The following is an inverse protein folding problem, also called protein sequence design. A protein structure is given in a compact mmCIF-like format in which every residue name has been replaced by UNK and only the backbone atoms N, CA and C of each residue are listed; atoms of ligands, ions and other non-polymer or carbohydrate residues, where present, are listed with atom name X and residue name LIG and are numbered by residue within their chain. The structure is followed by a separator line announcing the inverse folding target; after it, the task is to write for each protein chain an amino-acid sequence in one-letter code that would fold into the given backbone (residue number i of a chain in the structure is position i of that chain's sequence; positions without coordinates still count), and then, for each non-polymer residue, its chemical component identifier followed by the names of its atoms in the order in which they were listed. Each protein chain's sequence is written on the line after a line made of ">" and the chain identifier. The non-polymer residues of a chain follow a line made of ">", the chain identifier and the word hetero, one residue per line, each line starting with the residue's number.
data_IF_377523024005
#
_entry.id   IF_377523024005
#
_cell.length_a   1.000
_cell.length_b   1.000
_cell.length_c   1.000
_cell.angle_alpha   90.00
_cell.angle_beta   90.00
_cell.angle_gamma   90.00
#
_symmetry.space_group_name_H-M   'P 1'
#
loop_
_entity.id
_entity.type
_entity.pdbx_description
1 polymer ?
#
# COMPACT_ATOMS: atom_id res chain seq x y z
N UNK A 1 -13.84 -27.49 3.13
CA UNK A 1 -14.56 -26.38 3.08
C UNK A 1 -14.43 -25.67 4.05
N UNK A 2 -14.53 -24.38 4.32
CA UNK A 2 -14.53 -23.53 5.51
C UNK A 2 -15.97 -23.21 6.03
N UNK A 3 -15.56 -23.19 7.52
CA UNK A 3 -17.14 -23.18 8.44
C UNK A 3 -17.66 -21.46 7.86
N UNK A 4 -19.07 -21.72 8.28
CA UNK A 4 -19.50 -20.42 7.73
C UNK A 4 -19.75 -19.81 9.16
N UNK A 5 -19.15 -18.54 9.36
CA UNK A 5 -19.45 -17.44 10.24
C UNK A 5 -21.14 -16.92 10.20
N UNK A 6 -21.25 -15.83 10.99
CA UNK A 6 -22.17 -15.15 11.26
C UNK A 6 -21.75 -13.97 11.81
N UNK A 7 -22.66 -12.52 11.56
CA UNK A 7 -23.89 -12.31 10.63
C UNK A 7 -23.25 -12.22 9.02
N UNK A 8 -23.83 -12.42 8.26
CA UNK A 8 -23.91 -12.37 6.66
C UNK A 8 -25.36 -11.49 6.47
N UNK A 9 -24.98 -10.85 5.83
CA UNK A 9 -26.18 -10.29 5.20
C UNK A 9 -26.33 -8.91 4.11
N UNK A 10 -26.99 -9.02 3.05
CA UNK A 10 -27.10 -8.19 2.07
C UNK A 10 -26.41 -7.20 2.10
N UNK A 11 -25.21 -6.90 1.26
CA UNK A 11 -24.06 -5.67 0.95
C UNK A 11 -23.04 -5.79 1.55
N UNK A 12 -23.07 -6.91 1.99
CA UNK A 12 -21.49 -7.36 2.99
C UNK A 12 -20.43 -7.60 2.15
N UNK A 13 -19.28 -7.82 2.57
CA UNK A 13 -18.00 -7.95 1.48
C UNK A 13 -16.93 -8.93 2.15
N UNK A 14 -16.20 -9.52 1.25
CA UNK A 14 -15.16 -10.08 1.58
C UNK A 14 -15.16 -11.37 2.15
N UNK A 15 -13.72 -12.32 2.88
CA UNK A 15 -13.79 -13.65 2.86
C UNK A 15 -15.09 -14.34 3.65
N UNK A 16 -15.59 -14.05 4.46
CA UNK A 16 -16.29 -14.62 5.30
C UNK A 16 -17.91 -15.19 3.75
N UNK A 17 -17.93 -14.07 3.13
CA UNK A 17 -19.20 -13.81 2.05
C UNK A 17 -18.29 -14.95 1.11
N UNK A 18 -17.65 -14.86 0.95
CA UNK A 18 -16.74 -15.93 0.02
C UNK A 18 -16.95 -17.36 0.41
N UNK A 19 -16.53 -17.31 1.85
CA UNK A 19 -16.97 -18.78 2.45
C UNK A 19 -17.97 -19.46 1.96
N UNK A 20 -19.03 -18.88 2.53
CA UNK A 20 -20.41 -18.63 2.28
C UNK A 20 -20.84 -19.20 0.87
N UNK A 21 -20.57 -18.09 -0.15
CA UNK A 21 -20.56 -18.58 -1.72
C UNK A 21 -20.16 -19.90 -2.29
N UNK A 22 -18.81 -20.18 -1.44
CA UNK A 22 -18.28 -21.60 -1.72
C UNK A 22 -18.92 -22.54 -1.66
N UNK A 23 -19.78 -22.45 -0.49
CA UNK A 23 -20.85 -23.68 -0.04
C UNK A 23 -21.62 -23.41 -0.97
N UNK A 24 -22.36 -22.36 -1.45
CA UNK A 24 -23.54 -22.07 -1.90
C UNK A 24 -23.30 -23.01 -3.65
N UNK A 25 -21.96 -22.06 -4.16
CA UNK A 25 -21.43 -23.26 -5.54
C UNK A 25 -21.65 -24.68 -5.64
N UNK A 26 -20.77 -25.69 -4.23
CA UNK A 26 -20.52 -26.90 -3.94
C UNK A 26 -22.32 -27.41 -3.84
N UNK A 27 -23.26 -26.90 -3.46
CA UNK A 27 -24.57 -27.22 -3.42
C UNK A 27 -24.98 -27.08 -4.65
N UNK A 28 -25.20 -26.08 -5.17
CA UNK A 28 -25.52 -25.94 -6.36
C UNK A 28 -25.09 -27.27 -7.44
N UNK A 29 -24.17 -27.80 -7.41
CA UNK A 29 -23.57 -28.44 -8.26
C UNK A 29 -23.98 -29.90 -7.84
N UNK A 30 -23.77 -30.34 -6.61
CA UNK A 30 -23.69 -31.57 -5.96
C UNK A 30 -25.18 -31.49 -5.19
N UNK A 31 -25.92 -30.78 -5.02
CA UNK A 31 -27.41 -31.07 -3.79
C UNK A 31 -28.11 -29.74 -3.80
N UNK A 32 -28.84 -29.55 -5.60
CA UNK A 32 -29.64 -28.96 -5.80
C UNK A 32 -30.77 -28.74 -5.09
N UNK A 33 -31.35 -29.78 -4.51
CA UNK A 33 -32.70 -29.89 -4.08
C UNK A 33 -32.76 -29.22 -2.64
N UNK A 34 -31.52 -29.11 -1.96
CA UNK A 34 -31.31 -28.21 -1.06
C UNK A 34 -31.61 -26.62 -0.87
N UNK A 35 -31.36 -26.58 -2.24
CA UNK A 35 -31.39 -24.95 -2.49
C UNK A 35 -32.98 -24.16 -3.64
N UNK A 36 -33.60 -25.52 -3.57
CA UNK A 36 -34.69 -25.21 -4.17
C UNK A 36 -35.44 -24.89 -3.52
N UNK A 37 -36.70 -23.97 -4.06
CA UNK A 37 -37.31 -23.03 -3.52
C UNK A 37 -38.86 -24.26 -3.28
N UNK A 38 -38.99 -24.30 -2.33
CA UNK A 38 -40.03 -25.09 -1.72
C UNK A 38 -41.36 -25.70 -2.78
N UNK A 39 -42.04 -24.28 -3.36
CA UNK A 39 -43.63 -23.89 -3.65
C UNK A 39 -43.12 -23.30 -5.41
N UNK A 40 -42.48 -23.64 -6.18
CA UNK A 40 -41.85 -23.18 -7.27
C UNK A 40 -42.78 -24.06 -8.61
N UNK A 41 -43.54 -23.19 -9.35
CA UNK A 41 -44.32 -23.92 -10.13
C UNK A 41 -43.60 -24.62 -11.09
N UNK A 42 -42.02 -23.99 -11.53
CA UNK A 42 -41.31 -24.88 -11.85
C UNK A 42 -40.00 -25.07 -11.50
N UNK A 43 -38.86 -25.73 -12.32
CA UNK A 43 -37.77 -25.97 -11.92
C UNK A 43 -37.03 -24.65 -12.17
N UNK A 44 -36.26 -23.88 -11.36
CA UNK A 44 -35.40 -23.12 -10.99
C UNK A 44 -34.20 -23.30 -12.73
N UNK A 45 -34.00 -22.06 -12.98
CA UNK A 45 -32.87 -21.96 -14.05
C UNK A 45 -31.49 -21.91 -13.25
N UNK A 46 -31.26 -23.08 -13.22
CA UNK A 46 -29.78 -23.50 -12.46
C UNK A 46 -28.66 -22.55 -13.08
N UNK A 47 -28.47 -22.34 -13.80
CA UNK A 47 -27.17 -22.49 -14.64
C UNK A 47 -27.37 -20.72 -14.92
N UNK A 48 -28.53 -19.66 -14.86
CA UNK A 48 -28.48 -18.73 -14.80
C UNK A 48 -28.21 -18.20 -13.28
N UNK A 49 -28.54 -18.83 -12.03
CA UNK A 49 -28.10 -18.74 -10.89
C UNK A 49 -27.07 -18.91 -10.49
N UNK A 50 -26.59 -20.15 -10.99
CA UNK A 50 -24.56 -20.46 -11.06
C UNK A 50 -23.96 -19.41 -11.81
N UNK A 51 -24.04 -18.36 -12.79
CA UNK A 51 -23.87 -18.14 -13.00
C UNK A 51 -23.76 -16.17 -12.36
N UNK A 52 -24.80 -15.77 -12.07
CA UNK A 52 -25.00 -14.80 -10.86
C UNK A 52 -24.16 -15.28 -9.49
N UNK A 53 -24.42 -16.26 -9.04
CA UNK A 53 -23.50 -16.52 -7.89
C UNK A 53 -21.89 -16.55 -8.05
N UNK A 54 -21.27 -16.98 -9.67
CA UNK A 54 -20.18 -16.84 -9.70
C UNK A 54 -19.37 -15.41 -9.91
N UNK A 55 -20.63 -14.16 -9.85
CA UNK A 55 -20.33 -12.51 -10.58
C UNK A 55 -20.05 -12.17 -9.26
N UNK A 56 -20.72 -12.77 -8.01
CA UNK A 56 -20.53 -12.36 -6.66
C UNK A 56 -19.71 -12.68 -5.92
N UNK A 57 -19.66 -14.34 -6.00
CA UNK A 57 -18.07 -14.69 -5.72
C UNK A 57 -16.57 -13.97 -6.07
N UNK A 58 -16.51 -13.40 -7.50
CA UNK A 58 -15.62 -13.01 -7.93
C UNK A 58 -15.33 -11.56 -7.54
N UNK A 59 -16.48 -10.64 -6.89
CA UNK A 59 -16.44 -9.64 -5.88
C UNK A 59 -16.60 -10.13 -4.27
N UNK A 60 -16.81 -11.18 -3.93
CA UNK A 60 -17.33 -11.29 -2.60
C UNK A 60 -18.01 -10.83 -2.05
N UNK A 61 -19.17 -10.64 -2.83
CA UNK A 61 -20.13 -9.23 -2.33
C UNK A 61 -21.18 -10.37 -2.39
N UNK A 62 -22.02 -9.86 -1.00
CA UNK A 62 -23.38 -10.51 -0.56
C UNK A 62 -24.49 -10.04 -1.96
N UNK A 63 -24.81 -10.49 -2.75
CA UNK A 63 -26.26 -9.75 -3.43
C UNK A 63 -26.91 -10.36 -3.55
N UNK A 64 -27.83 -10.47 -4.78
CA UNK A 64 -29.24 -11.13 -4.49
C UNK A 64 -29.00 -12.29 -4.56
N UNK A 65 -28.21 -12.77 -5.74
CA UNK A 65 -28.60 -14.47 -5.81
C UNK A 65 -27.57 -14.97 -4.56
N UNK A 66 -26.77 -14.46 -4.01
CA UNK A 66 -26.54 -14.67 -2.44
C UNK A 66 -27.76 -15.49 -1.51
N UNK A 67 -28.19 -14.21 -1.04
CA UNK A 67 -29.59 -13.73 -0.47
C UNK A 67 -30.39 -14.67 -0.56
N UNK A 68 -31.15 -15.24 -2.06
CA UNK A 68 -32.19 -16.15 -2.83
C UNK A 68 -31.67 -17.21 -2.15
N UNK A 69 -30.51 -17.54 -2.48
CA UNK A 69 -29.97 -19.51 -2.23
C UNK A 69 -29.87 -19.80 -1.04
N UNK A 70 -29.43 -18.33 -0.01
CA UNK A 70 -29.41 -18.38 1.31
C UNK A 70 -31.03 -18.72 1.74
N UNK A 71 -32.23 -17.96 1.62
CA UNK A 71 -33.12 -18.52 1.53
C UNK A 71 -34.17 -19.46 1.32
N UNK A 72 -33.76 -19.86 0.40
CA UNK A 72 -34.01 -21.42 0.36
C UNK A 72 -33.36 -22.31 0.70
N UNK A 73 -32.59 -22.29 1.01
CA UNK A 73 -31.43 -23.62 2.16
C UNK A 73 -32.16 -23.18 3.50
N UNK A 74 -32.36 -22.16 3.92
CA UNK A 74 -32.67 -21.91 5.31
C UNK A 74 -34.22 -22.39 5.10
N UNK A 75 -34.86 -22.15 3.76
CA UNK A 75 -36.09 -22.72 4.18
C UNK A 75 -36.26 -24.43 4.11
N UNK A 76 -35.33 -24.65 3.28
CA UNK A 76 -35.21 -26.56 3.51
C UNK A 76 -34.60 -27.24 4.51
N UNK A 77 -33.76 -26.46 5.35
CA UNK A 77 -33.64 -26.89 6.61
C UNK A 77 -35.11 -26.18 7.79
N UNK A 78 -35.78 -25.89 7.82
CA UNK A 78 -36.58 -25.76 7.82
C UNK A 78 -36.16 -24.19 9.22
N UNK A 79 -35.73 -23.57 8.83
CA UNK A 79 -35.49 -22.56 9.51
C UNK A 79 -36.35 -21.34 8.90
N UNK A 80 -36.68 -19.93 9.72
CA UNK A 80 -36.73 -18.73 9.07
C UNK A 80 -35.71 -18.27 8.08
N UNK A 81 -36.29 -18.16 6.52
CA UNK A 81 -36.49 -17.52 5.16
C UNK A 81 -36.08 -16.38 5.53
N UNK A 82 -35.10 -15.77 5.78
CA UNK A 82 -34.79 -14.63 5.50
C UNK A 82 -33.90 -13.89 4.71
N UNK A 83 -32.85 -14.87 4.65
CA UNK A 83 -31.68 -14.43 3.45
C UNK A 83 -30.37 -14.05 4.25
N UNK A 84 -30.46 -14.04 5.92
CA UNK A 84 -29.27 -13.55 6.77
C UNK A 84 -28.96 -14.77 7.04
N UNK A 85 -27.27 -14.68 6.77
CA UNK A 85 -27.21 -15.69 7.62
C UNK A 85 -27.19 -15.53 9.19
N UNK A 86 -27.87 -15.64 10.16
CA UNK A 86 -27.89 -15.46 11.54
C UNK A 86 -26.69 -16.54 12.12
N UNK A 87 -26.91 -16.45 13.31
CA UNK A 87 -26.20 -17.58 14.30
C UNK A 87 -26.71 -19.06 14.20
N UNK A 88 -28.34 -19.37 13.86
CA UNK A 88 -28.80 -20.28 13.90
C UNK A 88 -28.39 -21.16 12.81
N UNK A 89 -28.61 -20.42 11.72
CA UNK A 89 -28.60 -20.58 10.25
C UNK A 89 -27.13 -20.89 10.13
N UNK A 90 -26.18 -20.68 10.53
CA UNK A 90 -24.36 -20.50 10.17
C UNK A 90 -24.27 -22.01 10.83
N UNK A 91 -24.85 -22.12 12.15
CA UNK A 91 -25.00 -23.31 12.55
C UNK A 91 -25.47 -24.57 12.40
N UNK A 92 -26.39 -24.45 11.37
CA UNK A 92 -27.83 -25.61 10.75
C UNK A 92 -26.86 -25.68 9.38
N UNK A 93 -25.90 -24.55 8.72
CA UNK A 93 -25.53 -25.08 7.33
C UNK A 93 -24.12 -25.75 8.10
N UNK A 94 -23.01 -25.31 8.75
CA UNK A 94 -22.23 -26.17 9.28
C UNK A 94 -22.78 -27.30 9.32
N UNK A 95 -23.68 -27.57 10.22
CA UNK A 95 -24.06 -29.17 10.75
C UNK A 95 -24.52 -29.91 9.02
N UNK A 96 -25.02 -29.43 8.48
CA UNK A 96 -25.46 -29.85 7.16
C UNK A 96 -24.15 -30.27 6.36
N UNK A 97 -23.10 -29.41 6.54
CA UNK A 97 -21.80 -30.01 5.60
C UNK A 97 -20.99 -30.57 5.78
N UNK A 98 -20.99 -30.99 7.27
CA UNK A 98 -20.66 -32.25 8.47
C UNK A 98 -21.10 -33.34 7.73
N UNK A 99 -22.71 -33.60 7.62
CA UNK A 99 -23.24 -34.62 7.60
C UNK A 99 -23.00 -35.13 6.04
N UNK A 100 -22.98 -34.01 5.39
CA UNK A 100 -22.33 -34.21 3.48
C UNK A 100 -20.95 -34.39 3.53
N UNK A 101 -20.20 -34.73 4.46
CA UNK A 101 -18.65 -35.25 4.47
C UNK A 101 -18.02 -33.95 3.72
N UNK A 102 -18.58 -32.62 3.77
CA UNK A 102 -17.96 -31.50 2.92
C UNK A 102 -16.77 -30.60 4.07
N UNK A 103 -17.48 -30.79 4.98
CA UNK A 103 -16.56 -29.88 6.15
C UNK A 103 -16.25 -30.75 6.73
N UNK A 104 -15.33 -30.94 7.33
CA UNK A 104 -14.56 -31.88 8.47
C UNK A 104 -15.43 -31.70 9.38
N UNK A 105 -16.30 -32.83 9.78
CA UNK A 105 -16.83 -32.91 11.52
C UNK A 105 -15.67 -32.78 12.63
N UNK A 106 -15.08 -31.63 12.58
CA UNK A 106 -14.40 -31.72 13.81
C UNK A 106 -15.15 -32.05 15.26
N UNK A 107 -16.02 -32.18 15.51
CA UNK A 107 -17.11 -32.74 17.08
C UNK A 107 -16.52 -31.59 17.87
N UNK A 108 -15.84 -30.84 17.49
CA UNK A 108 -15.58 -29.75 18.85
C UNK A 108 -15.81 -28.35 18.37
N UNK A 109 -16.78 -27.73 19.56
CA UNK A 109 -16.68 -25.90 18.94
C UNK A 109 -15.02 -25.44 19.67
N UNK A 110 -14.70 -24.37 19.03
CA UNK A 110 -13.16 -24.22 20.06
C UNK A 110 -13.64 -23.52 21.50
N UNK A 111 -13.42 -24.43 21.96
CA UNK A 111 -13.79 -24.34 24.05
C UNK A 111 -12.15 -23.48 24.59
N UNK A 112 -11.82 -22.99 24.03
CA UNK A 112 -10.41 -22.18 24.09
C UNK A 112 -10.72 -20.65 23.81
N UNK A 113 -10.89 -20.20 24.52
CA UNK A 113 -10.28 -18.02 23.97
C UNK A 113 -9.36 -17.45 24.77
N UNK A 114 -8.36 -16.53 23.83
CA UNK A 114 -7.87 -15.90 24.27
C UNK A 114 -8.05 -14.00 24.21
N UNK A 115 -7.89 -14.01 24.96
CA UNK A 115 -8.06 -11.80 25.32
C UNK A 115 -6.88 -10.93 25.43
N UNK A 116 -6.92 -9.84 24.58
CA UNK A 116 -6.16 -9.10 25.19
C UNK A 116 -6.31 -7.90 24.46
N UNK A 117 -5.11 -6.86 24.25
CA UNK A 117 -5.08 -5.64 23.67
C UNK A 117 -3.39 -5.47 23.50
N UNK A 118 -3.39 -4.76 22.42
CA UNK A 118 -2.03 -4.49 21.58
C UNK A 118 -2.17 -3.07 21.24
N UNK A 119 -1.32 -2.73 21.93
CA UNK A 119 -1.34 -1.06 22.30
C UNK A 119 0.53 -0.40 22.11
N UNK A 120 0.51 0.30 22.14
CA UNK A 120 1.75 1.29 21.93
C UNK A 120 2.65 1.57 22.71
N UNK A 121 3.94 1.99 22.63
CA UNK A 121 4.57 2.43 24.11
C UNK A 121 3.78 3.46 24.49
N UNK A 122 3.08 4.60 24.28
CA UNK A 122 2.04 5.36 24.79
C UNK A 122 0.53 4.59 25.54
N UNK A 123 0.45 3.44 25.60
CA UNK A 123 -0.44 2.48 25.67
C UNK A 123 -2.23 3.08 25.06
N UNK A 124 -1.76 3.74 23.58
CA UNK A 124 -2.86 3.88 22.75
C UNK A 124 -3.14 2.61 21.80
N UNK A 125 -4.14 1.93 21.48
CA UNK A 125 -4.89 0.56 20.95
C UNK A 125 -4.28 1.12 19.67
N UNK A 126 -3.72 -0.02 19.28
CA UNK A 126 -3.42 -0.56 18.01
C UNK A 126 -3.91 -1.39 16.92
N UNK A 127 -5.06 -0.92 15.99
CA UNK A 127 -5.74 -1.37 14.97
C UNK A 127 -4.77 -2.01 13.79
N UNK A 128 -5.91 -2.99 13.38
CA UNK A 128 -4.99 -3.92 12.49
C UNK A 128 -3.80 -4.77 12.53
N UNK A 129 -3.60 -4.82 13.38
CA UNK A 129 -2.17 -5.76 13.50
C UNK A 129 -2.97 -7.44 13.69
N UNK A 130 -1.34 -7.99 12.92
CA UNK A 130 -1.89 -9.19 12.70
C UNK A 130 -1.37 -10.01 14.29
N UNK A 131 -1.93 -10.54 15.02
CA UNK A 131 -1.49 -12.12 16.40
C UNK A 131 -1.69 -13.01 16.35
N UNK A 132 -0.80 -13.93 16.71
CA UNK A 132 -0.58 -15.31 16.49
C UNK A 132 -0.38 -15.74 17.92
N UNK A 133 -1.68 -17.02 18.79
CA UNK A 133 -1.43 -17.24 19.81
C UNK A 133 -0.59 -18.59 19.47
N UNK A 134 0.59 -18.87 20.52
CA UNK A 134 0.91 -19.82 20.40
C UNK A 134 0.83 -21.01 21.60
N UNK A 135 1.45 -22.25 21.05
CA UNK A 135 1.54 -23.23 22.41
C UNK A 135 3.24 -23.04 22.91
N UNK A 136 4.07 -22.29 23.94
CA UNK A 136 5.20 -22.65 24.26
C UNK A 136 5.59 -23.49 24.70
N UNK A 137 6.85 -23.89 23.62
CA UNK A 137 7.38 -25.15 24.01
C UNK A 137 8.61 -25.53 24.22
N UNK A 138 9.55 -27.15 24.59
CA UNK A 138 11.03 -27.39 24.30
C UNK A 138 11.00 -27.43 22.88
N UNK A 139 11.86 -26.55 22.09
CA UNK A 139 11.63 -26.58 20.74
C UNK A 139 10.72 -25.92 20.05
N UNK A 140 10.26 -25.92 19.23
CA UNK A 140 9.08 -25.65 18.67
C UNK A 140 8.00 -25.27 19.17
N UNK A 141 7.65 -24.05 19.07
CA UNK A 141 6.47 -23.67 19.06
C UNK A 141 5.34 -24.10 18.52
N UNK A 142 4.13 -24.34 19.22
CA UNK A 142 2.69 -24.96 18.27
C UNK A 142 2.15 -23.58 18.16
N UNK A 143 1.36 -23.52 16.90
CA UNK A 143 0.69 -22.54 16.46
C UNK A 143 -0.94 -22.67 16.55
N UNK A 144 -1.51 -21.98 17.62
CA UNK A 144 -2.64 -22.13 17.95
C UNK A 144 -3.95 -21.65 16.80
N UNK A 145 -3.94 -20.26 16.97
CA UNK A 145 -4.35 -19.75 16.25
C UNK A 145 -4.05 -18.12 15.77
N UNK A 146 -5.13 -17.18 14.98
CA UNK A 146 -4.30 -15.92 14.18
C UNK A 146 -5.75 -15.52 14.24
N UNK A 147 -5.71 -13.93 14.72
CA UNK A 147 -6.39 -12.64 15.04
C UNK A 147 -5.91 -11.62 14.45
N UNK A 148 -6.74 -10.45 14.32
CA UNK A 148 -6.27 -9.26 13.67
C UNK A 148 -7.07 -8.11 14.87
N UNK A 149 -6.72 -7.40 15.20
CA UNK A 149 -6.51 -6.20 16.00
C UNK A 149 -7.68 -5.19 15.81
N UNK A 150 -8.77 -5.12 16.62
CA UNK A 150 -9.97 -4.08 16.27
C UNK A 150 -9.30 -2.59 16.64
N UNK A 151 -10.16 -1.49 16.53
CA UNK A 151 -10.37 -0.37 16.73
C UNK A 151 -9.76 0.09 17.78
N UNK A 152 -9.73 -0.44 19.34
CA UNK A 152 -9.03 -0.10 20.34
C UNK A 152 -7.76 -0.98 20.75
N UNK A 153 -7.53 -1.84 19.73
CA UNK A 153 -6.28 -2.73 19.81
C UNK A 153 -6.74 -3.85 20.55
N UNK A 154 -8.18 -4.60 20.75
CA UNK A 154 -8.63 -5.60 21.13
C UNK A 154 -8.14 -6.69 20.48
N UNK A 155 -8.43 -8.08 20.86
CA UNK A 155 -8.37 -8.68 20.29
C UNK A 155 -8.63 -10.23 20.59
N UNK A 156 -9.61 -11.05 20.30
CA UNK A 156 -10.52 -12.51 20.30
C UNK A 156 -9.97 -13.69 19.47
N UNK A 157 -9.23 -14.85 19.99
CA UNK A 157 -8.66 -15.78 19.33
C UNK A 157 -9.28 -16.76 19.99
N UNK A 158 -10.16 -18.10 19.12
CA UNK A 158 -10.48 -18.91 19.87
C UNK A 158 -9.80 -20.01 18.83
N UNK A 159 -9.52 -21.10 19.71
CA UNK A 159 -9.16 -22.35 19.15
C UNK A 159 -9.78 -23.37 19.74
N UNK A 160 -8.79 -25.02 19.26
CA UNK A 160 -9.18 -26.14 19.75
C UNK A 160 -8.43 -26.73 20.52
N UNK A 161 -8.63 -27.88 21.16
CA UNK A 161 -7.75 -28.80 22.30
C UNK A 161 -6.53 -29.50 21.08
N UNK A 162 -7.06 -29.80 20.74
CA UNK A 162 -6.34 -31.16 19.72
C UNK A 162 -4.98 -30.42 19.02
N UNK A 163 -4.91 -29.03 19.25
CA UNK A 163 -4.01 -28.40 18.59
C UNK A 163 -2.69 -28.33 19.51
N UNK A 164 -3.19 -28.31 20.74
CA UNK A 164 -2.42 -28.18 21.86
C UNK A 164 -1.75 -29.71 21.71
N UNK A 165 0.13 -29.83 22.43
CA UNK A 165 0.89 -30.30 21.76
C UNK A 165 0.73 -31.89 22.67
N UNK A 166 0.46 -32.96 21.87
CA UNK A 166 0.31 -34.06 22.67
C UNK A 166 0.81 -34.84 23.91
N UNK A 167 0.49 -34.61 25.00
CA UNK A 167 1.36 -35.07 26.26
C UNK A 167 1.32 -33.78 27.27
N UNK A 168 0.68 -32.84 26.54
CA UNK A 168 0.00 -31.33 27.69
C UNK A 168 -0.99 -31.26 28.27
N UNK A 169 -1.12 -31.73 29.34
CA UNK A 169 -2.66 -31.53 29.69
C UNK A 169 -3.15 -29.95 29.76
N UNK A 170 -2.35 -28.89 29.49
CA UNK A 170 -3.10 -27.46 29.70
C UNK A 170 -1.53 -26.93 28.46
N UNK A 171 -1.57 -26.01 27.68
CA UNK A 171 -1.29 -25.07 26.77
C UNK A 171 0.12 -24.33 27.66
N UNK A 172 1.08 -23.48 27.54
CA UNK A 172 1.39 -22.36 27.68
C UNK A 172 1.06 -21.25 26.62
N UNK A 173 0.71 -20.27 27.16
CA UNK A 173 0.42 -19.63 26.03
C UNK A 173 1.13 -18.29 25.65
N UNK A 174 0.99 -17.98 24.55
CA UNK A 174 2.18 -16.51 24.27
C UNK A 174 1.74 -16.08 23.29
N UNK A 175 1.05 -14.43 23.18
CA UNK A 175 0.68 -13.90 22.60
C UNK A 175 1.45 -13.46 21.23
N UNK A 176 1.80 -13.48 19.78
CA UNK A 176 2.81 -12.58 19.58
C UNK A 176 2.03 -11.94 18.05
N UNK A 177 2.86 -10.12 18.01
CA UNK A 177 2.42 -9.46 17.44
C UNK A 177 3.42 -9.32 15.64
N UNK A 178 2.53 -9.57 15.11
CA UNK A 178 3.52 -9.79 13.77
C UNK A 178 3.18 -8.58 12.97
N UNK A 179 4.63 -8.22 12.04
CA UNK A 179 4.16 -6.99 11.19
C UNK A 179 3.76 -7.69 9.81
N UNK A 180 3.86 -6.99 8.44
CA UNK A 180 3.27 -7.74 7.23
C UNK A 180 4.41 -8.70 6.70
N UNK A 181 5.72 -8.73 6.89
CA UNK A 181 6.63 -10.09 6.53
C UNK A 181 6.42 -11.11 7.21
N UNK A 182 5.43 -11.24 8.41
CA UNK A 182 5.25 -12.16 9.74
C UNK A 182 6.82 -12.48 10.44
N UNK A 183 7.23 -11.15 10.43
CA UNK A 183 8.63 -10.42 11.58
C UNK A 183 7.55 -10.65 12.70
N UNK A 184 7.96 -10.93 14.30
CA UNK A 184 7.63 -10.37 15.24
C UNK A 184 8.01 -8.97 15.60
N UNK A 185 7.03 -8.11 16.06
CA UNK A 185 7.14 -7.06 16.59
C UNK A 185 7.38 -7.08 18.34
N UNK A 186 6.33 -7.48 18.78
CA UNK A 186 6.14 -7.75 20.12
C UNK A 186 5.23 -9.15 20.45
N UNK A 187 5.52 -9.54 22.19
CA UNK A 187 4.65 -11.06 22.22
C UNK A 187 4.58 -10.11 23.90
N UNK A 188 3.31 -10.89 24.10
CA UNK A 188 2.91 -11.24 25.59
C UNK A 188 3.69 -12.23 26.59
N UNK A 189 3.79 -11.36 27.72
CA UNK A 189 4.28 -12.67 28.54
C UNK A 189 3.69 -14.44 28.75
N UNK A 190 4.57 -15.51 28.72
CA UNK A 190 4.13 -16.66 28.76
C UNK A 190 2.97 -16.95 30.00
N UNK A 191 1.74 -17.41 29.78
CA UNK A 191 0.63 -17.69 30.33
C UNK A 191 0.99 -19.46 30.57
N UNK A 192 1.64 -19.83 31.54
CA UNK A 192 1.75 -21.41 32.00
C UNK A 192 0.60 -21.87 32.04
N UNK A 193 0.31 -22.98 31.91
CA UNK A 193 -1.19 -23.94 31.99
C UNK A 193 -2.28 -23.36 32.20
N UNK A 194 -2.43 -22.63 30.73
CA UNK A 194 -3.51 -22.25 30.51
C UNK A 194 -4.68 -23.07 30.64
N UNK A 195 -5.65 -21.93 31.19
CA UNK A 195 -7.35 -22.68 31.27
C UNK A 195 -7.95 -22.33 30.10
N UNK A 196 -9.20 -22.90 29.82
CA UNK A 196 -10.06 -22.60 28.42
C UNK A 196 -10.81 -21.46 28.13
N UNK A 197 -10.49 -19.86 28.80
CA UNK A 197 -10.73 -18.87 28.91
C UNK A 197 -9.60 -18.15 29.68
N UNK A 198 -8.78 -17.27 28.66
CA UNK A 198 -7.59 -16.64 29.53
C UNK A 198 -8.03 -15.08 28.88
N UNK A 199 -7.36 -14.09 29.70
CA UNK A 199 -7.79 -12.87 29.52
C UNK A 199 -6.17 -12.42 30.29
N UNK A 200 -6.64 -10.42 29.41
CA UNK A 200 -5.29 -10.05 29.85
C UNK A 200 -3.38 -9.87 29.24
N UNK A 201 -3.58 -11.18 27.82
CA UNK A 201 -2.20 -11.06 27.69
C UNK A 201 -2.41 -10.29 26.73
N UNK A 202 -2.49 -9.02 27.62
CA UNK A 202 -2.14 -7.74 26.39
C UNK A 202 -0.85 -7.43 25.65
N UNK A 203 -0.41 -6.60 24.89
CA UNK A 203 1.43 -6.45 24.06
C UNK A 203 1.47 -5.38 24.36
N UNK A 204 2.69 -4.55 24.87
CA UNK A 204 2.86 -3.06 24.27
C UNK A 204 4.33 -3.50 23.33
N UNK A 205 3.90 -3.03 22.14
CA UNK A 205 5.09 -2.83 21.27
C UNK A 205 5.24 -1.30 21.28
N UNK A 206 6.78 -2.27 21.61
CA UNK A 206 8.14 -0.81 21.27
C UNK A 206 8.12 0.09 20.68
N UNK A 207 8.62 1.46 20.87
CA UNK A 207 8.65 2.25 19.85
C UNK A 207 9.48 1.72 19.01
N UNK A 208 9.72 2.37 17.69
CA UNK A 208 10.57 1.97 16.53
C UNK A 208 10.13 0.52 15.78
N UNK A 209 9.25 -0.36 16.42
CA UNK A 209 8.93 -1.81 15.85
C UNK A 209 7.86 -1.39 15.18
N UNK A 210 6.45 -0.95 15.09
CA UNK A 210 5.10 -0.42 14.95
C UNK A 210 6.00 -0.34 12.71
N UNK A 211 5.88 -0.88 12.00
CA UNK A 211 5.53 -0.31 10.77
C UNK A 211 5.28 1.31 10.85
N UNK A 212 5.68 2.52 10.28
CA UNK A 212 5.51 3.28 10.19
C UNK A 212 5.51 4.06 8.92
N UNK A 213 4.14 4.57 8.28
CA UNK A 213 4.58 5.48 6.94
C UNK A 213 5.71 6.05 6.68
N UNK A 214 5.99 5.85 5.04
CA UNK A 214 6.76 6.61 4.93
C UNK A 214 7.14 8.34 5.42
N UNK A 215 8.04 9.03 5.71
CA UNK A 215 7.98 10.18 5.79
C UNK A 215 7.12 11.18 5.35
N UNK A 216 7.38 11.47 4.25
CA UNK A 216 6.51 12.34 2.92
C UNK A 216 5.22 11.98 2.89
N UNK A 217 4.77 10.43 3.39
CA UNK A 217 3.20 9.98 3.44
C UNK A 217 2.71 10.66 4.55
N UNK A 218 3.52 10.65 5.83
CA UNK A 218 2.74 10.28 7.07
C UNK A 218 2.55 12.38 7.23
N UNK A 219 3.95 13.10 6.26
CA UNK A 219 3.45 14.52 6.06
C UNK A 219 2.30 15.10 5.28
N UNK A 220 2.07 14.55 4.44
CA UNK A 220 0.75 14.67 3.39
C UNK A 220 -0.67 13.82 4.23
N UNK A 221 -0.53 13.52 5.11
CA UNK A 221 -1.45 12.48 5.93
C UNK A 221 -1.87 13.71 6.78
N UNK A 222 -1.05 14.41 7.33
CA UNK A 222 -1.21 15.48 8.60
C UNK A 222 -1.52 17.01 8.02
N UNK A 223 -1.39 17.19 6.60
CA UNK A 223 -1.05 18.66 6.26
C UNK A 223 -2.40 18.69 5.68
N UNK A 224 -2.70 17.43 4.99
CA UNK A 224 -4.10 17.08 4.42
C UNK A 224 -5.50 17.81 5.16
N UNK A 225 -5.91 17.37 6.17
CA UNK A 225 -6.88 18.04 7.15
C UNK A 225 -6.76 19.12 7.41
N UNK A 226 -5.99 19.99 7.52
CA UNK A 226 -5.32 21.70 7.55
C UNK A 226 -5.42 21.93 6.26
N UNK A 227 -5.41 21.21 5.33
CA UNK A 227 -5.99 22.13 4.11
C UNK A 227 -7.17 21.37 3.30
N UNK A 228 -8.24 21.21 4.04
CA UNK A 228 -9.58 21.28 4.06
C UNK A 228 -9.76 20.55 2.63
N UNK A 229 -9.03 19.17 2.27
CA UNK A 229 -8.76 18.28 1.62
C UNK A 229 -8.36 16.58 1.45
N UNK A 230 -9.20 16.03 1.02
CA UNK A 230 -8.82 14.41 1.16
C UNK A 230 -8.48 13.93 -0.52
N UNK A 231 -8.87 14.81 -1.32
CA UNK A 231 -8.62 14.49 -2.73
C UNK A 231 -6.55 14.49 -2.82
N UNK A 232 -6.04 13.69 -4.04
CA UNK A 232 -4.67 13.82 -3.75
C UNK A 232 -4.40 14.57 -4.98
N UNK A 233 -5.09 14.99 -6.06
CA UNK A 233 -4.80 16.24 -7.04
C UNK A 233 -4.92 17.56 -6.56
N UNK A 234 -6.19 17.35 -5.48
CA UNK A 234 -6.69 18.97 -4.88
C UNK A 234 -5.10 19.33 -4.13
N UNK A 235 -4.64 18.49 -3.18
CA UNK A 235 -4.01 18.53 -2.06
C UNK A 235 -2.33 19.08 -2.88
N UNK A 236 -2.06 18.29 -4.08
CA UNK A 236 -1.08 18.87 -4.70
C UNK A 236 -1.11 20.14 -4.88
N UNK A 237 -2.57 20.74 -5.34
CA UNK A 237 -2.37 22.27 -5.77
C UNK A 237 -1.89 22.64 -4.60
N UNK A 238 -2.92 22.90 -3.65
CA UNK A 238 -2.63 23.63 -2.40
C UNK A 238 -1.76 23.32 -1.66
N UNK A 239 -0.76 22.56 -1.85
CA UNK A 239 0.11 22.38 -1.40
C UNK A 239 1.62 23.32 -2.47
N UNK A 240 1.19 23.65 -3.58
CA UNK A 240 2.12 23.87 -4.31
C UNK A 240 2.04 26.04 -4.06
N UNK A 241 0.45 26.13 -3.94
CA UNK A 241 -0.31 27.47 -3.53
C UNK A 241 0.12 28.15 -2.43
N UNK A 242 0.95 26.62 -1.54
CA UNK A 242 1.34 27.83 -0.09
C UNK A 242 2.46 28.76 -0.24
N UNK A 243 2.57 29.49 0.30
CA UNK A 243 3.43 30.87 0.95
C UNK A 243 4.05 31.33 2.11
N UNK A 244 4.99 31.66 2.14
CA UNK A 244 5.42 32.50 3.04
C UNK A 244 6.06 33.20 3.19
N UNK A 245 5.48 34.77 3.48
CA UNK A 245 5.74 36.18 2.97
C UNK A 245 5.36 37.49 4.29
N UNK A 246 5.36 38.03 4.01
CA UNK A 246 5.08 38.95 5.07
C UNK A 246 3.83 39.19 4.87
N UNK A 247 2.66 38.26 4.13
CA UNK A 247 1.16 39.30 3.91
C UNK A 247 0.36 37.75 4.33
N UNK A 248 1.59 36.62 4.19
CA UNK A 248 1.05 35.11 4.44
C UNK A 248 2.22 34.10 4.80
N UNK A 249 1.52 33.22 5.82
CA UNK A 249 2.35 32.87 6.72
C UNK A 249 2.21 31.06 6.80
N UNK A 250 1.96 30.62 5.65
CA UNK A 250 1.09 29.06 5.45
C UNK A 250 2.31 27.95 6.34
N UNK A 251 2.82 28.16 6.11
CA UNK A 251 4.20 27.29 6.11
C UNK A 251 4.05 27.48 7.71
N UNK A 252 4.63 28.50 8.98
CA UNK A 252 4.55 28.75 9.77
C UNK A 252 3.24 28.27 10.50
N UNK A 253 2.32 28.26 9.63
CA UNK A 253 0.71 28.02 10.27
C UNK A 253 0.93 26.86 10.54
N UNK A 254 1.31 25.86 9.56
CA UNK A 254 0.99 24.22 9.28
C UNK A 254 2.45 23.59 9.86
N UNK A 255 3.01 24.18 10.05
CA UNK A 255 4.33 23.77 10.86
C UNK A 255 3.72 23.36 12.45
N UNK A 256 3.39 24.67 13.08
CA UNK A 256 2.81 25.02 14.79
C UNK A 256 1.27 23.89 14.78
N UNK A 257 0.88 24.02 14.07
CA UNK A 257 -0.77 23.04 13.86
C UNK A 257 -0.45 21.72 13.84
N UNK A 258 0.63 21.34 13.41
CA UNK A 258 0.52 19.81 13.31
C UNK A 258 2.11 19.48 13.74
N UNK A 259 2.73 20.12 14.24
CA UNK A 259 4.00 20.10 15.08
C UNK A 259 5.35 19.71 14.49
N UNK A 260 5.09 19.69 12.75
CA UNK A 260 6.32 19.59 12.02
C UNK A 260 7.25 20.30 11.70
N UNK A 261 8.43 20.17 11.32
CA UNK A 261 9.11 20.87 11.07
C UNK A 261 9.33 22.13 10.05
N UNK A 262 9.35 22.99 10.25
CA UNK A 262 8.79 24.38 8.87
C UNK A 262 9.43 23.94 8.08
N UNK A 263 10.62 23.52 7.36
CA UNK A 263 11.23 23.33 6.51
C UNK A 263 10.75 22.38 5.50
N UNK A 264 10.32 21.05 6.44
CA UNK A 264 9.55 19.84 5.75
C UNK A 264 8.51 20.20 4.85
N UNK A 265 7.57 21.03 5.63
CA UNK A 265 6.77 21.77 4.63
C UNK A 265 6.96 22.72 3.57
N UNK A 266 7.74 23.47 4.22
CA UNK A 266 8.32 23.98 2.93
C UNK A 266 8.65 23.75 1.81
N UNK A 267 9.62 22.24 1.81
CA UNK A 267 10.03 21.33 0.85
C UNK A 267 8.92 21.14 0.27
N UNK A 268 8.18 20.16 1.12
CA UNK A 268 6.71 19.86 0.10
C UNK A 268 5.88 20.85 -0.57
N UNK A 269 5.91 22.26 -0.24
CA UNK A 269 5.27 23.16 -1.00
C UNK A 269 6.10 23.15 -2.06
N UNK A 270 7.55 23.33 -2.09
CA UNK A 270 8.21 23.45 -3.01
C UNK A 270 8.39 22.04 -4.29
N UNK A 271 7.90 20.87 -3.55
CA UNK A 271 8.15 19.76 -4.24
C UNK A 271 7.05 19.20 -5.41
N UNK A 272 5.76 19.85 -4.53
CA UNK A 272 4.73 20.45 -5.46
C UNK A 272 4.19 21.17 -6.25
N UNK A 273 5.36 22.47 -6.02
CA UNK A 273 5.26 23.57 -7.27
C UNK A 273 6.37 23.18 -8.86
N UNK A 274 6.98 21.97 -8.40
CA UNK A 274 8.50 21.13 -8.89
C UNK A 274 7.32 20.60 -9.46
N UNK A 275 6.64 19.61 -8.81
CA UNK A 275 6.04 17.98 -9.53
C UNK A 275 5.40 18.73 -10.63
N UNK A 276 4.02 19.78 -10.10
CA UNK A 276 3.53 20.29 -11.00
C UNK A 276 3.67 20.57 -12.45
N UNK A 277 4.86 21.28 -12.25
CA UNK A 277 5.62 21.77 -13.55
C UNK A 277 6.18 20.66 -14.49
N UNK A 278 6.71 20.08 -14.03
CA UNK A 278 7.56 18.47 -14.81
C UNK A 278 6.75 17.33 -14.94
N UNK A 279 5.59 17.39 -14.41
CA UNK A 279 5.06 15.55 -14.09
C UNK A 279 5.86 14.71 -13.68
N UNK A 280 6.50 14.92 -12.86
CA UNK A 280 7.23 13.84 -12.04
C UNK A 280 6.29 14.31 -10.83
N UNK A 281 6.59 13.15 -10.28
CA UNK A 281 5.77 13.01 -8.73
C UNK A 281 6.39 13.85 -7.39
N UNK A 282 5.88 14.58 -7.04
CA UNK A 282 5.97 15.75 -6.03
C UNK A 282 6.76 14.70 -4.73
N UNK A 283 7.00 13.76 -4.29
CA UNK A 283 7.85 12.85 -3.41
C UNK A 283 8.86 12.88 -4.02
N UNK A 284 9.74 12.97 -5.45
CA UNK A 284 10.96 12.49 -5.83
C UNK A 284 11.22 14.40 -5.88
N UNK A 285 11.13 15.30 -5.78
CA UNK A 285 11.46 16.67 -5.51
C UNK A 285 11.62 16.81 -4.22
N UNK A 286 10.77 16.32 -3.16
CA UNK A 286 11.10 16.53 -1.88
C UNK A 286 12.30 15.96 -1.30
N UNK A 287 12.79 14.38 -1.68
CA UNK A 287 13.77 13.55 -1.85
C UNK A 287 15.13 14.71 -2.14
N UNK A 288 14.88 15.38 -2.94
CA UNK A 288 15.89 15.86 -3.25
C UNK A 288 16.38 16.85 -2.16
N UNK A 289 14.99 17.69 -2.25
CA UNK A 289 15.47 18.77 -1.42
C UNK A 289 15.59 18.54 0.37
N UNK A 290 15.36 16.85 0.57
CA UNK A 290 15.36 16.53 2.06
C UNK A 290 17.00 15.80 2.08
N UNK A 291 17.53 15.70 0.58
CA UNK A 291 18.95 15.15 0.83
C UNK A 291 19.84 16.78 0.86
N UNK A 292 19.05 18.02 1.01
CA UNK A 292 20.51 19.48 0.71
C UNK A 292 20.37 19.70 -0.65
N UNK A 293 19.85 19.60 -1.52
CA UNK A 293 19.47 20.03 -3.06
C UNK A 293 18.46 21.39 -2.85
N UNK A 294 19.41 22.33 -3.13
CA UNK A 294 18.53 23.76 -3.65
C UNK A 294 17.36 23.31 -4.39
N UNK A 295 16.36 24.22 -4.13
CA UNK A 295 15.23 24.13 -4.83
C UNK A 295 15.23 25.42 -5.94
N UNK A 296 16.42 25.16 -6.71
CA UNK A 296 16.75 26.16 -7.65
C UNK A 296 16.95 25.98 -9.14
N UNK A 297 15.90 25.82 -10.11
CA UNK A 297 15.96 24.96 -11.17
C UNK A 297 17.28 25.19 -12.20
N UNK A 298 18.15 25.94 -12.01
CA UNK A 298 19.45 25.99 -12.70
C UNK A 298 19.89 25.11 -11.48
N UNK A 299 20.19 24.67 -10.70
CA UNK A 299 20.76 23.59 -9.58
C UNK A 299 20.33 22.66 -10.41
N UNK A 300 18.85 22.14 -10.07
CA UNK A 300 18.06 20.71 -10.49
C UNK A 300 18.84 20.29 -11.78
N UNK A 301 18.38 21.31 -12.53
CA UNK A 301 18.76 20.63 -14.35
C UNK A 301 20.03 20.66 -14.69
N UNK A 302 20.77 20.62 -14.18
CA UNK A 302 22.40 20.76 -13.89
C UNK A 302 22.89 19.34 -12.52
N UNK A 303 21.85 18.44 -12.48
CA UNK A 303 22.30 17.86 -11.41
C UNK A 303 22.19 16.41 -12.30
N UNK A 304 23.52 15.23 -12.16
CA UNK A 304 23.74 14.19 -12.94
C UNK A 304 22.55 13.23 -12.89
N UNK A 305 22.11 12.58 -13.96
CA UNK A 305 20.75 11.66 -13.67
C UNK A 305 21.23 10.63 -12.95
N UNK A 306 21.95 10.21 -12.92
CA UNK A 306 22.55 8.67 -11.84
C UNK A 306 22.89 9.37 -10.39
N UNK A 307 23.31 10.73 -10.21
CA UNK A 307 23.06 11.52 -9.09
C UNK A 307 21.48 11.40 -8.19
N UNK A 308 20.78 11.97 -9.17
CA UNK A 308 19.47 12.14 -8.37
C UNK A 308 18.55 10.66 -8.52
N UNK A 309 19.29 9.93 -9.46
CA UNK A 309 18.25 8.30 -9.09
C UNK A 309 18.80 7.79 -8.18
N UNK A 310 20.36 7.77 -7.43
CA UNK A 310 20.88 7.25 -6.47
C UNK A 310 20.40 8.02 -4.41
N UNK A 311 19.88 9.35 -4.71
CA UNK A 311 18.96 10.00 -4.33
C UNK A 311 17.81 9.59 -3.79
N UNK A 312 16.77 9.19 -4.85
CA UNK A 312 15.16 8.98 -4.91
C UNK A 312 15.62 7.39 -4.54
N UNK A 313 16.47 6.39 -4.62
CA UNK A 313 16.48 4.82 -3.91
C UNK A 313 17.21 4.94 -3.19
N UNK A 314 18.01 5.79 -2.25
CA UNK A 314 18.39 5.97 -0.83
C UNK A 314 17.32 6.33 -0.15
N UNK A 315 16.39 7.16 -0.95
CA UNK A 315 15.20 8.06 -0.24
C UNK A 315 13.77 6.75 0.25
N UNK A 316 13.81 5.87 -0.57
CA UNK A 316 13.02 4.60 -0.63
C UNK A 316 13.13 3.97 0.78
N UNK A 317 14.76 3.48 0.53
CA UNK A 317 15.65 2.53 1.47
C UNK A 317 15.32 3.09 2.85
N UNK A 318 15.62 4.23 3.23
CA UNK A 318 15.55 5.17 3.94
C UNK A 318 14.16 5.39 4.33
N UNK A 319 13.19 5.24 4.12
CA UNK A 319 11.91 5.17 4.56
C UNK A 319 11.48 6.22 4.84
N UNK A 320 11.88 7.81 3.69
CA UNK A 320 12.13 9.14 3.39
C UNK A 320 10.61 8.92 2.58
N UNK A 321 10.76 8.27 1.68
CA UNK A 321 9.24 7.98 0.20
C UNK A 321 8.75 6.20 0.62
N UNK A 322 7.58 6.31 0.44
CA UNK A 322 7.02 5.29 -0.11
C UNK A 322 7.54 3.49 -0.92
N UNK A 323 7.64 3.08 -0.46
CA UNK A 323 7.84 1.69 -0.97
C UNK A 323 7.37 1.84 -2.53
N UNK A 324 6.33 1.87 -3.05
CA UNK A 324 5.41 2.07 -3.99
C UNK A 324 5.92 3.09 -5.16
N UNK A 325 6.52 3.73 -4.47
CA UNK A 325 7.18 5.00 -5.58
C UNK A 325 8.64 4.19 -5.88
N UNK A 326 8.97 3.26 -5.75
CA UNK A 326 10.37 2.38 -6.67
C UNK A 326 10.12 2.07 -7.78
N UNK A 327 9.04 1.61 -8.39
CA UNK A 327 8.72 1.51 -9.64
C UNK A 327 8.50 2.53 -10.82
N UNK A 328 7.96 3.92 -9.69
CA UNK A 328 7.93 5.05 -10.78
C UNK A 328 9.80 5.73 -11.04
N UNK A 329 10.48 4.98 -10.24
CA UNK A 329 12.14 5.87 -10.41
C UNK A 329 12.28 6.18 -12.14
N UNK A 330 12.15 4.57 -12.96
CA UNK A 330 12.83 5.24 -14.51
C UNK A 330 12.10 6.11 -15.15
N UNK A 331 10.52 5.60 -14.91
CA UNK A 331 9.73 7.10 -15.97
C UNK A 331 10.14 8.68 -15.37
N UNK A 332 10.17 8.60 -14.04
CA UNK A 332 10.73 9.39 -13.34
C UNK A 332 11.40 10.47 -13.96
N UNK A 333 13.04 9.38 -14.18
CA UNK A 333 14.19 9.98 -14.11
C UNK A 333 14.00 10.26 -15.87
N UNK A 334 13.55 9.35 -16.47
CA UNK A 334 13.22 10.40 -18.24
C UNK A 334 12.52 11.14 -18.73
N UNK A 335 11.74 11.66 -17.32
CA UNK A 335 10.77 13.23 -17.37
C UNK A 335 12.16 14.27 -16.91
N UNK A 336 12.96 13.83 -15.86
CA UNK A 336 13.81 14.58 -15.68
C UNK A 336 14.66 15.16 -16.45
N UNK A 337 15.43 13.82 -17.37
CA UNK A 337 16.40 14.23 -18.14
C UNK A 337 15.91 15.03 -19.35
N UNK A 338 14.57 14.77 -19.78
CA UNK A 338 13.70 15.51 -20.88
C UNK A 338 14.12 17.15 -20.20
N UNK A 339 13.06 17.37 -19.11
CA UNK A 339 13.20 18.55 -18.60
C UNK A 339 14.42 19.56 -18.53
N UNK A 340 15.50 18.74 -17.81
CA UNK A 340 16.99 19.29 -17.69
C UNK A 340 17.65 19.43 -19.11
N UNK A 341 17.51 18.66 -20.30
CA UNK A 341 17.90 19.13 -21.58
C UNK A 341 16.99 20.02 -22.18
N UNK A 342 15.36 20.39 -21.94
CA UNK A 342 15.23 21.24 -22.13
C UNK A 342 15.86 22.90 -21.46
N UNK A 343 16.15 22.56 -20.19
CA UNK A 343 16.54 24.04 -19.49
C UNK A 343 18.02 24.16 -19.96
N UNK A 344 18.89 23.27 -20.29
CA UNK A 344 20.22 23.46 -20.94
C UNK A 344 20.43 24.15 -22.26
N UNK A 345 19.25 24.24 -23.31
CA UNK A 345 18.85 24.65 -23.90
C UNK A 345 18.46 26.75 -23.94
N UNK A 346 17.63 26.89 -22.81
CA UNK A 346 16.77 27.80 -22.71
C UNK A 346 17.41 28.58 -21.99
N UNK A 347 18.48 28.24 -20.73
CA UNK A 347 18.62 29.26 -19.93
C UNK A 347 20.37 29.87 -20.71
N UNK A 348 20.82 31.54 -20.19
CA UNK A 348 21.74 31.81 -20.29
C UNK A 348 22.54 31.86 -19.48
N UNK A 349 23.77 31.22 -20.40
CA UNK A 349 24.68 31.20 -18.96
C UNK A 349 25.29 32.34 -18.46
N UNK A 350 25.80 32.32 -17.17
CA UNK A 350 25.59 33.22 -16.54
C UNK A 350 27.64 34.17 -16.80
N UNK A 351 28.03 33.88 -18.01
CA UNK A 351 29.35 34.36 -18.42
C UNK A 351 29.33 34.06 -19.85
N UNK A 352 28.79 35.63 -20.48
CA UNK A 352 28.78 35.23 -22.03
C UNK A 352 27.39 35.49 -22.46
N UNK A 353 27.44 35.90 -23.64
CA UNK A 353 26.04 36.80 -24.15
C UNK A 353 25.49 35.85 -25.33
N UNK A 354 25.83 34.64 -24.69
CA UNK A 354 25.09 33.31 -25.46
C UNK A 354 24.73 31.91 -24.78
N UNK A 355 23.67 31.94 -25.29
CA UNK A 355 22.84 30.70 -24.06
C UNK A 355 23.47 29.36 -25.09
N UNK A 356 23.15 27.98 -24.58
CA UNK A 356 24.01 27.09 -25.15
C UNK A 356 23.29 26.29 -26.34
N UNK A 357 21.86 27.09 -26.80
CA UNK A 357 20.91 26.89 -27.97
C UNK A 357 21.24 28.01 -28.58
N UNK A 358 21.86 29.14 -28.33
CA UNK A 358 22.81 29.96 -29.36
C UNK A 358 24.15 29.40 -30.31
N UNK A 359 24.58 28.77 -29.25
CA UNK A 359 26.00 28.49 -29.59
C UNK A 359 25.61 26.94 -30.84
N UNK A 360 24.77 26.68 -30.52
CA UNK A 360 24.10 24.91 -31.11
C UNK A 360 23.65 25.78 -32.54
N UNK A 361 23.03 26.81 -32.99
CA UNK A 361 22.24 27.27 -33.57
C UNK A 361 23.02 27.23 -34.81
N UNK A 362 24.17 27.67 -34.79
CA UNK A 362 24.46 27.83 -35.69
C UNK A 362 25.42 26.75 -36.52
N UNK A 363 25.67 25.43 -36.16
CA UNK A 363 26.46 23.94 -36.20
C UNK A 363 25.19 22.77 -36.06
N UNK A 364 24.14 23.09 -35.76
CA UNK A 364 22.73 22.12 -35.74
C UNK A 364 21.75 22.92 -35.76
N UNK A 365 21.46 23.26 -37.13
CA UNK A 365 20.24 24.19 -37.26
C UNK A 365 18.65 23.48 -37.41
N UNK A 366 18.59 22.32 -37.09
CA UNK A 366 17.83 21.30 -36.58
C UNK A 366 17.59 21.34 -34.85
N UNK A 367 16.22 21.60 -34.62
CA UNK A 367 15.44 21.77 -33.27
C UNK A 367 15.83 20.44 -32.76
N UNK A 368 15.24 19.18 -33.73
CA UNK A 368 15.68 18.03 -33.15
C UNK A 368 16.67 16.95 -32.99
N UNK A 369 18.01 17.70 -33.44
CA UNK A 369 19.59 17.82 -33.50
C UNK A 369 20.56 18.78 -32.29
N UNK A 370 19.72 19.83 -32.24
CA UNK A 370 19.86 20.33 -30.59
C UNK A 370 19.25 19.61 -29.35
N UNK A 371 17.93 19.13 -29.56
CA UNK A 371 17.44 18.42 -28.15
C UNK A 371 18.92 17.19 -27.94
N UNK A 372 19.13 16.26 -29.45
CA UNK A 372 19.56 15.30 -29.30
C UNK A 372 21.08 15.35 -28.46
N UNK A 373 21.29 16.61 -29.20
CA UNK A 373 23.37 17.19 -28.28
C UNK A 373 22.95 17.14 -27.03
N UNK A 374 21.84 17.95 -26.44
CA UNK A 374 21.36 18.17 -25.05
C UNK A 374 21.28 17.18 -24.44
N UNK A 375 20.73 16.20 -24.80
CA UNK A 375 20.63 15.00 -24.22
C UNK A 375 21.77 14.10 -24.10
N UNK A 376 22.43 14.08 -25.00
CA UNK A 376 23.88 13.26 -24.82
C UNK A 376 24.72 13.77 -23.96
N UNK A 377 24.84 15.10 -24.02
CA UNK A 377 25.76 15.92 -23.24
C UNK A 377 25.57 15.89 -21.73
N UNK A 378 23.83 15.93 -21.38
CA UNK A 378 23.47 15.44 -20.21
C UNK A 378 23.87 14.23 -19.41
N UNK A 379 23.69 12.78 -20.70
CA UNK A 379 24.20 11.57 -20.34
C UNK A 379 25.39 11.84 -20.24
N UNK A 380 26.42 11.93 -20.68
CA UNK A 380 28.06 11.56 -20.95
C UNK A 380 28.39 12.66 -20.22
N UNK A 381 28.21 14.06 -19.73
CA UNK A 381 29.37 15.04 -18.86
C UNK A 381 29.81 14.61 -18.18
N UNK A 382 30.18 13.46 -17.35
CA UNK A 382 31.26 12.54 -16.46
C UNK A 382 31.87 12.12 -17.64
N UNK A 383 31.75 11.92 -18.65
CA UNK A 383 32.58 11.17 -19.87
C UNK A 383 32.64 12.25 -20.74
N UNK A 384 33.66 12.93 -20.87
CA UNK A 384 33.26 13.72 -22.12
C UNK A 384 34.68 13.24 -23.16
N UNK A 385 34.93 12.74 -23.33
CA UNK A 385 35.66 11.55 -23.90
C UNK A 385 35.06 10.79 -24.70
N UNK A 386 34.05 9.75 -24.05
CA UNK A 386 32.76 8.77 -24.21
C UNK A 386 31.82 9.71 -25.21
N UNK A 387 31.53 10.80 -24.11
CA UNK A 387 30.22 12.27 -24.98
C UNK A 387 31.24 12.76 -26.43
N UNK A 388 32.47 13.12 -26.53
CA UNK A 388 32.73 13.38 -28.24
C UNK A 388 32.95 12.28 -29.32
N UNK A 389 33.05 11.33 -28.26
CA UNK A 389 33.12 10.08 -29.44
C UNK A 389 31.70 9.51 -30.41
N UNK A 390 30.67 9.76 -29.16
CA UNK A 390 29.12 9.04 -29.77
C UNK A 390 28.69 10.82 -30.46
N UNK A 391 28.78 12.40 -30.47
CA UNK A 391 29.14 13.13 -31.07
C UNK A 391 29.08 13.13 -32.31
N UNK A 392 30.66 12.73 -32.36
CA UNK A 392 30.84 11.97 -33.85
C UNK A 392 30.02 10.90 -34.70
N UNK A 393 29.60 10.39 -34.14
CA UNK A 393 29.32 9.14 -34.74
C UNK A 393 27.56 9.77 -35.12
N UNK A 394 27.26 10.58 -34.02
CA UNK A 394 26.05 10.74 -34.11
C UNK A 394 25.65 12.18 -35.08
N UNK A 395 26.34 12.89 -35.19
CA UNK A 395 26.27 14.29 -35.90
C UNK A 395 27.72 14.36 -37.06
N UNK A 396 28.23 13.89 -37.20
CA UNK A 396 29.56 14.05 -37.40
C UNK A 396 31.36 14.35 -37.40
N UNK A 397 32.40 13.81 -38.01
CA UNK A 397 33.78 14.34 -37.34
C UNK A 397 33.45 16.35 -37.45
N UNK A 398 33.32 16.80 -38.58
CA UNK A 398 33.36 18.26 -39.02
C UNK A 398 32.35 19.17 -38.09
N UNK A 399 31.31 18.36 -37.60
CA UNK A 399 29.91 19.24 -36.53
C UNK A 399 31.22 18.91 -35.09
N UNK A 400 31.11 17.84 -35.03
CA UNK A 400 32.09 18.10 -33.49
C UNK A 400 32.88 18.41 -33.17
N UNK A 401 33.86 18.46 -34.41
CA UNK A 401 34.99 19.80 -33.96
C UNK A 401 34.76 21.23 -34.31
N UNK A 402 33.93 21.29 -34.76
CA UNK A 402 33.44 22.82 -34.80
C UNK A 402 32.44 23.06 -33.39
N UNK A 403 31.94 22.57 -33.18
CA UNK A 403 31.12 22.27 -31.27
C UNK A 403 32.26 22.39 -30.33
N UNK A 404 33.08 21.36 -30.40
CA UNK A 404 34.27 21.66 -29.57
C UNK A 404 35.09 23.16 -29.76
N UNK A 405 35.31 24.14 -31.10
CA UNK A 405 35.64 25.19 -31.26
C UNK A 405 35.09 26.35 -30.43
N UNK A 406 33.67 26.22 -30.72
CA UNK A 406 33.03 26.94 -30.48
C UNK A 406 32.42 27.26 -28.97
N UNK A 407 32.47 25.63 -28.22
CA UNK A 407 32.23 25.81 -27.26
C UNK A 407 34.00 26.43 -25.98
N UNK A 408 34.99 25.94 -26.44
CA UNK A 408 36.05 26.80 -26.27
C UNK A 408 35.86 28.36 -26.59
N UNK A 409 35.79 28.77 -27.13
CA UNK A 409 35.38 30.44 -27.22
C UNK A 409 33.94 31.27 -26.57
N UNK A 410 33.26 30.27 -26.33
CA UNK A 410 32.67 30.75 -25.67
C UNK A 410 32.57 30.93 -23.69
N UNK A 411 33.43 30.13 -23.44
CA UNK A 411 33.62 30.09 -22.08
C UNK A 411 34.67 31.32 -21.90
#
# INVERSE_FOLDING_TARGET
>A
MNPITFPLRLRMRGKKVADLQDTLSYLLENRRELLAPLHAPRPPDWDRIAIALRIERNKQYYGKATRDLVANLQQNLRLRSTGEVDKKAAEAINTLLCKLRVLEDTGEKPTFVVRGRVVSHELRGLPGLHVIVVDKNVGEDVQLGKATTGESGAYEMRYYPKKIRKGKGKPDLQVQVLNQESKILAASEVRYNAGPEEWGLDIVVPEGRLPRPAEFRRLLEELSPQLNTQDEEQLKRRLAELKEDDERQDITYLANKTGWDARMVAMTALASRFGGRTGIEPAFYYALFRAGVPADEAVLSQMAPETVKQIWKRAVEKQILPQELERKIPESLERFKAYSAERLLEEPTRIGLSNFKDLLRDVLRDEGAQQRFARLYQERRDDLEGFWKEVRQQFGQHVAERLQLDGKLAC
#
